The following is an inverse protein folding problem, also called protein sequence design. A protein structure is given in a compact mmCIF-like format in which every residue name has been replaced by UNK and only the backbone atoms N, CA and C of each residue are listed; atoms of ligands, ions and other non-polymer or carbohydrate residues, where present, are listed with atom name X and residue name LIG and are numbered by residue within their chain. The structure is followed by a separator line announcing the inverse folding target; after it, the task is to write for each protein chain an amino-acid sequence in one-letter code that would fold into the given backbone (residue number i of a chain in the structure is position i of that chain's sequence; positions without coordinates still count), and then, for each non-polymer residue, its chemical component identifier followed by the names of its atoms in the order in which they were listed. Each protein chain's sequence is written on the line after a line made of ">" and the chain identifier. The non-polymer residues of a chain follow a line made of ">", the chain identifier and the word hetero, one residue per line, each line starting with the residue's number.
data_IF_352724405749
#
_entry.id   IF_352724405749
#
_cell.length_a   1.000
_cell.length_b   1.000
_cell.length_c   1.000
_cell.angle_alpha   90.00
_cell.angle_beta   90.00
_cell.angle_gamma   90.00
#
_symmetry.space_group_name_H-M   'P 1'
#
loop_
_entity.id
_entity.type
_entity.pdbx_description
1 polymer ?
#
# COMPACT_ATOMS: atom_id res chain seq x y z
N UNK A 1 17.39 16.46 3.74
CA UNK A 1 16.04 16.79 2.61
C UNK A 1 14.52 17.27 3.01
N UNK A 2 14.51 18.26 3.68
CA UNK A 2 13.48 18.80 4.47
C UNK A 2 12.68 19.74 4.15
N UNK A 3 13.49 20.89 3.30
CA UNK A 3 13.07 22.26 3.05
C UNK A 3 12.17 22.97 1.82
N UNK A 4 12.05 21.72 0.74
CA UNK A 4 11.41 22.30 -0.50
C UNK A 4 9.41 21.93 -0.44
N UNK A 5 9.44 20.67 -0.14
CA UNK A 5 8.49 19.81 0.05
C UNK A 5 7.19 21.12 1.20
N UNK A 6 7.60 21.62 2.30
CA UNK A 6 7.68 22.99 3.30
C UNK A 6 6.99 23.86 2.66
N UNK A 7 7.94 24.53 1.81
CA UNK A 7 7.80 25.27 0.89
C UNK A 7 6.41 25.55 0.04
N UNK A 8 6.21 24.44 -0.58
CA UNK A 8 5.45 23.78 -1.93
C UNK A 8 3.86 23.99 -0.63
N UNK A 9 4.17 23.33 0.35
CA UNK A 9 2.85 23.07 1.12
C UNK A 9 2.47 24.66 1.77
N UNK A 10 3.18 25.33 2.01
CA UNK A 10 2.94 26.74 2.25
C UNK A 10 2.36 27.61 0.88
N UNK A 11 2.70 27.37 -0.22
CA UNK A 11 2.26 28.11 -0.88
C UNK A 11 0.99 27.60 -1.88
N UNK A 12 0.82 25.82 -1.84
CA UNK A 12 -0.26 25.56 -1.95
C UNK A 12 -1.91 25.76 -1.13
N UNK A 13 -1.21 26.03 -0.14
CA UNK A 13 -2.64 26.53 1.13
C UNK A 13 -2.98 28.12 0.89
N UNK A 14 -1.86 28.69 0.54
CA UNK A 14 -2.47 29.91 -0.16
C UNK A 14 -3.45 30.07 -1.28
N UNK A 15 -4.87 30.98 -0.94
CA UNK A 15 -6.13 30.75 -1.52
C UNK A 15 -5.40 31.53 -2.86
N UNK A 16 -6.41 30.79 -4.28
CA UNK A 16 -6.49 31.76 -5.12
C UNK A 16 -4.94 31.53 -6.29
N UNK A 17 -4.14 30.33 -6.00
CA UNK A 17 -3.14 29.89 -6.34
C UNK A 17 -2.96 28.44 -6.81
N UNK A 18 -2.71 27.93 -7.82
CA UNK A 18 -2.17 26.21 -8.68
C UNK A 18 -1.09 26.14 -8.56
N UNK A 19 -0.64 25.14 -8.16
CA UNK A 19 0.94 24.60 -7.98
C UNK A 19 0.74 23.37 -9.37
N UNK A 20 1.47 23.09 -10.62
CA UNK A 20 1.68 22.26 -11.02
C UNK A 20 3.48 21.90 -11.07
N UNK A 21 3.71 20.56 -10.68
CA UNK A 21 4.42 19.95 -10.47
C UNK A 21 4.37 18.37 -11.23
N UNK A 22 5.82 18.52 -11.56
CA UNK A 22 6.13 16.97 -12.26
C UNK A 22 7.46 16.20 -11.59
N UNK A 23 7.28 15.30 -10.85
CA UNK A 23 7.74 13.94 -10.24
C UNK A 23 8.13 12.49 -11.14
N UNK A 24 9.25 12.15 -10.98
CA UNK A 24 9.01 10.70 -11.62
C UNK A 24 8.88 9.74 -9.98
N UNK A 25 9.17 10.41 -8.93
CA UNK A 25 9.04 10.24 -7.70
C UNK A 25 7.78 9.68 -7.18
N UNK A 26 6.78 8.80 -6.90
CA UNK A 26 5.34 8.60 -6.38
C UNK A 26 5.06 8.68 -5.37
N UNK A 27 6.27 8.75 -4.49
CA UNK A 27 6.32 9.53 -3.09
C UNK A 27 6.18 10.90 -2.78
N UNK A 28 7.15 11.40 -3.66
CA UNK A 28 6.65 13.39 -3.05
C UNK A 28 5.55 13.39 -4.05
N UNK A 29 4.84 13.11 -4.88
CA UNK A 29 3.83 12.74 -5.63
C UNK A 29 2.43 13.18 -5.01
N UNK A 30 2.46 12.03 -4.12
CA UNK A 30 1.70 11.68 -3.03
C UNK A 30 1.64 12.40 -1.84
N UNK A 31 2.96 12.75 -1.57
CA UNK A 31 2.87 13.56 0.07
C UNK A 31 2.86 15.06 -0.37
N UNK A 32 2.62 15.76 -1.69
CA UNK A 32 2.69 17.34 -1.72
C UNK A 32 1.11 17.39 -2.62
N UNK A 33 0.74 16.54 -3.33
CA UNK A 33 -0.81 16.72 -4.17
C UNK A 33 -1.81 16.30 -3.38
N UNK A 34 -2.71 17.67 -4.09
CA UNK A 34 -3.90 16.79 -3.26
C UNK A 34 -4.96 16.18 -5.36
N UNK A 35 -4.14 15.68 -6.07
CA UNK A 35 -4.85 15.66 -7.00
C UNK A 35 -2.97 14.98 -8.47
N UNK A 36 -3.50 13.90 -8.56
CA UNK A 36 -2.40 12.89 -9.33
C UNK A 36 -2.52 12.76 -11.16
N UNK A 37 -1.99 13.16 -11.92
CA UNK A 37 -2.18 12.87 -12.94
C UNK A 37 -0.51 11.80 -13.63
N UNK A 38 -0.97 11.05 -13.64
CA UNK A 38 -0.09 10.06 -14.44
C UNK A 38 0.18 9.76 -16.05
N UNK A 39 1.29 10.45 -16.37
CA UNK A 39 1.56 10.33 -18.12
C UNK A 39 2.57 9.19 -18.46
N UNK A 40 2.44 8.49 -19.39
CA UNK A 40 3.20 7.78 -20.02
C UNK A 40 3.66 8.14 -21.49
N UNK A 41 4.51 8.23 -22.46
CA UNK A 41 4.50 8.64 -23.57
C UNK A 41 4.00 9.33 -24.11
N UNK A 42 3.63 10.27 -23.89
CA UNK A 42 2.81 11.97 -23.85
C UNK A 42 0.99 11.55 -23.72
N UNK A 43 1.06 10.61 -23.10
CA UNK A 43 -0.72 10.64 -23.02
C UNK A 43 -0.91 10.60 -21.48
N UNK A 44 -1.96 11.33 -21.17
CA UNK A 44 -2.33 10.66 -19.93
C UNK A 44 -3.18 9.63 -19.52
N UNK A 45 -2.56 8.82 -18.64
CA UNK A 45 -2.92 7.60 -18.31
C UNK A 45 -4.10 7.22 -17.40
N UNK A 46 -3.86 7.95 -16.40
CA UNK A 46 -5.01 7.95 -14.97
C UNK A 46 -4.81 9.49 -14.60
N UNK A 47 -6.00 9.87 -13.56
CA UNK A 47 -6.24 11.25 -12.98
C UNK A 47 -6.88 11.26 -11.68
N UNK A 48 -6.54 11.27 -10.77
CA UNK A 48 -7.77 11.58 -9.32
C UNK A 48 -6.82 11.71 -8.09
N UNK A 49 -7.73 11.58 -7.14
CA UNK A 49 -7.11 11.73 -5.76
C UNK A 49 -5.65 10.56 -5.67
N UNK A 50 -4.69 11.04 -4.75
CA UNK A 50 -3.84 9.69 -4.67
C UNK A 50 -4.82 8.65 -3.94
N UNK A 51 -5.39 8.40 -3.06
CA UNK A 51 -6.53 7.30 -2.97
C UNK A 51 -7.46 6.80 -4.10
N UNK A 52 -7.87 7.55 -4.50
CA UNK A 52 -8.28 7.12 -5.83
C UNK A 52 -7.56 6.01 -6.98
N UNK A 53 -6.85 6.78 -6.85
CA UNK A 53 -5.45 6.27 -7.94
C UNK A 53 -4.77 4.91 -6.87
N UNK A 54 -4.52 4.38 -5.89
CA UNK A 54 -4.73 3.51 -4.99
C UNK A 54 -5.27 2.58 -5.00
N UNK A 55 -6.71 2.63 -5.51
CA UNK A 55 -7.86 1.95 -4.77
C UNK A 55 -8.17 1.33 -6.24
N UNK A 56 -8.06 2.30 -7.13
CA UNK A 56 -8.48 1.98 -8.95
C UNK A 56 -7.07 1.00 -9.56
N UNK A 57 -5.95 1.43 -9.51
CA UNK A 57 -4.65 1.05 -10.07
C UNK A 57 -4.07 0.02 -9.36
N UNK A 58 -4.05 0.08 -7.86
CA UNK A 58 -3.34 -0.82 -6.73
C UNK A 58 -3.65 -2.19 -7.18
N UNK A 59 -2.69 -2.87 -7.13
CA UNK A 59 -2.74 -4.05 -7.73
C UNK A 59 -3.30 -5.43 -6.25
N UNK A 60 -3.40 -4.60 -5.21
CA UNK A 60 -3.02 -5.28 -3.74
C UNK A 60 -2.33 -5.24 -2.83
N UNK A 61 -2.00 -5.38 -1.87
CA UNK A 61 -1.07 -5.48 -0.64
C UNK A 61 -0.07 -6.99 -0.13
N UNK A 62 1.01 -6.29 0.00
CA UNK A 62 2.01 -7.44 0.28
C UNK A 62 1.98 -7.62 1.84
N UNK A 63 1.23 -8.96 2.39
CA UNK A 63 1.35 -8.59 3.88
C UNK A 63 2.57 -9.25 4.49
N UNK A 64 3.02 -8.59 5.18
CA UNK A 64 4.81 -9.04 6.06
C UNK A 64 4.59 -9.71 7.71
N UNK A 65 3.98 -11.31 8.09
CA UNK A 65 3.70 -11.42 9.01
C UNK A 65 5.38 -11.70 9.71
N UNK A 66 5.42 -11.16 11.41
CA UNK A 66 6.66 -11.73 11.64
C UNK A 66 6.42 -12.84 12.91
N UNK A 67 6.41 -14.17 13.06
CA UNK A 67 6.26 -14.52 14.03
C UNK A 67 7.05 -14.16 15.27
N UNK A 68 6.61 -14.29 16.36
CA UNK A 68 7.20 -13.40 17.55
C UNK A 68 8.63 -14.30 18.36
N UNK A 69 8.04 -15.82 17.78
CA UNK A 69 9.46 -16.93 17.86
C UNK A 69 9.15 -18.06 16.64
N UNK A 70 10.70 -17.69 16.06
CA UNK A 70 11.22 -18.58 14.90
C UNK A 70 10.51 -19.86 15.34
N UNK A 71 9.61 -20.57 16.32
CA UNK A 71 9.36 -21.72 16.51
C UNK A 71 8.69 -22.54 15.47
N UNK A 72 8.98 -23.61 14.91
CA UNK A 72 8.01 -23.39 13.97
C UNK A 72 6.57 -24.59 13.96
N UNK A 73 6.17 -24.54 15.43
CA UNK A 73 5.17 -24.33 15.84
C UNK A 73 3.97 -23.38 15.77
N UNK A 74 4.78 -22.56 15.92
CA UNK A 74 4.38 -21.18 15.98
C UNK A 74 3.95 -20.39 14.25
N UNK A 75 5.10 -20.43 14.00
CA UNK A 75 5.18 -20.40 12.31
C UNK A 75 4.19 -20.94 11.38
N UNK A 76 3.54 -22.24 12.14
CA UNK A 76 2.86 -23.16 11.23
C UNK A 76 1.80 -22.94 10.99
N UNK A 77 1.16 -22.52 12.77
CA UNK A 77 0.23 -21.92 13.47
C UNK A 77 -0.34 -20.52 12.12
N UNK A 78 0.49 -19.82 11.98
CA UNK A 78 -0.02 -18.28 11.86
C UNK A 78 0.16 -18.72 10.33
N UNK A 79 0.54 -19.62 9.34
CA UNK A 79 0.31 -20.14 8.43
C UNK A 79 -0.94 -20.75 7.43
N UNK A 80 -1.32 -21.75 9.19
CA UNK A 80 -2.66 -21.82 8.81
C UNK A 80 -3.55 -21.09 8.46
N UNK A 81 -3.46 -20.07 9.83
CA UNK A 81 -4.74 -19.03 9.77
C UNK A 81 -4.64 -17.92 8.70
N UNK A 82 -3.65 -17.81 8.01
CA UNK A 82 -3.13 -17.16 6.59
C UNK A 82 -4.06 -17.67 5.26
N UNK A 83 -4.22 -19.38 5.48
CA UNK A 83 -4.49 -20.30 4.67
C UNK A 83 -5.74 -19.97 4.35
N UNK A 84 -6.52 -20.21 5.84
CA UNK A 84 -8.12 -20.14 6.12
C UNK A 84 -8.04 -19.13 4.99
N UNK A 85 -7.95 -17.53 5.80
CA UNK A 85 -8.78 -16.62 4.52
C UNK A 85 -8.05 -16.28 3.50
N UNK A 86 -6.62 -16.41 3.29
CA UNK A 86 -6.25 -16.63 1.45
C UNK A 86 -5.86 -17.92 1.11
N UNK A 87 -6.66 -18.79 0.56
CA UNK A 87 -6.37 -20.04 0.09
C UNK A 87 -5.75 -20.03 -1.07
N UNK A 88 -5.66 -19.11 -2.32
CA UNK A 88 -5.26 -18.94 -3.49
C UNK A 88 -3.81 -18.18 -3.43
N UNK A 89 -3.34 -17.34 -1.95
CA UNK A 89 -2.68 -16.70 -2.80
C UNK A 89 -1.04 -17.23 -2.36
N UNK A 90 -0.08 -16.68 -2.70
CA UNK A 90 1.41 -17.15 -2.68
C UNK A 90 1.67 -16.62 -1.54
N UNK A 91 2.19 -17.94 -0.96
CA UNK A 91 2.48 -17.96 0.43
C UNK A 91 4.11 -18.06 0.47
N UNK A 92 5.19 -16.97 1.69
CA UNK A 92 6.63 -17.25 1.01
C UNK A 92 7.26 -17.06 2.76
N UNK A 93 7.71 -18.37 3.34
CA UNK A 93 7.65 -18.10 4.92
C UNK A 93 9.45 -18.58 4.67
N UNK A 94 9.92 -17.42 5.40
CA UNK A 94 11.44 -17.49 5.53
C UNK A 94 11.69 -16.83 7.09
N UNK A 95 13.28 -17.61 7.50
CA UNK A 95 13.23 -16.92 8.96
C UNK A 95 12.11 -16.61 9.78
N UNK A 96 10.91 -16.87 9.77
CA UNK A 96 10.29 -16.79 11.23
C UNK A 96 9.02 -15.25 10.53
N UNK A 97 9.31 -14.98 9.28
CA UNK A 97 8.67 -14.46 8.39
C UNK A 97 7.85 -14.82 7.30
N UNK A 98 6.61 -14.61 7.40
CA UNK A 98 5.15 -15.12 6.55
C UNK A 98 4.96 -14.40 5.32
N UNK A 99 5.20 -14.09 4.06
CA UNK A 99 5.15 -12.75 3.33
C UNK A 99 3.70 -13.29 2.16
N UNK A 100 2.56 -12.56 1.54
CA UNK A 100 1.47 -13.10 1.07
C UNK A 100 0.88 -11.77 0.15
N UNK A 101 0.84 -12.33 -0.82
CA UNK A 101 0.18 -10.99 -1.57
C UNK A 101 -1.08 -11.30 -1.50
N UNK A 102 -1.71 -10.17 -1.15
CA UNK A 102 -3.04 -10.17 -0.74
C UNK A 102 -3.77 -9.42 -2.02
N UNK A 103 -4.32 -9.87 -2.64
CA UNK A 103 -5.41 -9.43 -4.11
C UNK A 103 -5.99 -8.15 -3.26
N UNK A 104 -6.36 -7.42 -4.49
CA UNK A 104 -7.49 -6.34 -4.56
C UNK A 104 -8.87 -7.04 -3.49
N UNK A 105 -9.57 -7.61 -4.11
CA UNK A 105 -10.55 -8.48 -3.93
C UNK A 105 -10.74 -9.06 -2.50
N UNK A 106 -9.83 -9.44 -1.98
CA UNK A 106 -9.33 -10.47 -1.07
C UNK A 106 -8.98 -9.14 0.25
N UNK A 107 -8.81 -7.97 0.30
CA UNK A 107 -8.37 -7.24 1.04
C UNK A 107 -9.70 -6.69 2.06
N UNK A 108 -10.37 -6.53 1.01
CA UNK A 108 -11.68 -5.80 1.40
C UNK A 108 -12.74 -6.69 2.28
N UNK A 109 -12.59 -8.24 2.12
CA UNK A 109 -13.44 -8.97 2.69
C UNK A 109 -12.26 -9.84 3.86
N UNK A 110 -11.35 -10.53 3.65
CA UNK A 110 -10.46 -11.19 3.98
C UNK A 110 -9.33 -10.53 5.20
N UNK A 111 -8.65 -9.72 4.83
CA UNK A 111 -7.74 -8.81 5.56
C UNK A 111 -8.72 -8.37 6.86
N UNK A 112 -9.74 -7.74 7.43
CA UNK A 112 -9.92 -7.83 8.63
C UNK A 112 -10.36 -9.08 9.60
N UNK A 113 -10.70 -9.86 9.29
CA UNK A 113 -10.80 -11.20 9.73
C UNK A 113 -9.45 -11.81 9.87
N UNK A 114 -8.32 -11.89 9.12
CA UNK A 114 -6.85 -11.95 8.90
C UNK A 114 -6.48 -11.68 9.66
N UNK A 115 -6.64 -10.56 10.15
CA UNK A 115 -6.13 -9.22 11.23
C UNK A 115 -6.70 -9.83 12.80
N UNK A 116 -8.24 -9.72 12.90
CA UNK A 116 -8.33 -10.18 14.25
C UNK A 116 -8.13 -11.54 14.79
N UNK A 117 -8.00 -12.38 13.86
CA UNK A 117 -7.65 -14.13 14.13
C UNK A 117 -6.24 -13.91 14.48
N UNK A 118 -5.42 -13.19 13.92
CA UNK A 118 -3.97 -13.22 14.46
C UNK A 118 -3.47 -12.50 15.56
N UNK A 119 -4.42 -11.46 15.51
CA UNK A 119 -4.17 -10.68 17.26
C UNK A 119 -5.09 -11.08 18.43
N UNK A 120 -5.67 -12.53 18.67
CA UNK A 120 -6.23 -13.41 19.36
C UNK A 120 -5.66 -14.42 20.35
#
# INVERSE_FOLDING_TARGET
>A
RHSIGGAIRKQAAAAGRVIMLSTHFLEEAEELSQHIAILCRGRLKASGSPTFLKSRLGVGYDLAVTAASSDRAVVGAVEAIVRQHLPDAPIDTAAGEIKVAVGRDAVATALPHLLADLEA
#
